data_IF_179777506830
#
_entry.id   IF_179777506830
#
_cell.length_a   1.000
_cell.length_b   1.000
_cell.length_c   1.000
_cell.angle_alpha   90.00
_cell.angle_beta   90.00
_cell.angle_gamma   90.00
#
_symmetry.space_group_name_H-M   'P 1'
#
loop_
_entity.id
_entity.type
_entity.pdbx_description
1 polymer ?
#
# COMPACT_ATOMS: atom_id res chain seq x y z
N UNK A 1 44.40 55.78 -8.66
CA UNK A 1 43.75 54.45 -9.48
C UNK A 1 42.71 53.99 -9.55
N UNK A 2 42.09 53.64 -10.94
CA UNK A 2 40.48 52.96 -11.13
C UNK A 2 40.91 51.58 -10.63
N UNK A 3 40.20 50.93 -9.64
CA UNK A 3 40.04 49.70 -9.50
C UNK A 3 39.48 49.07 -10.85
N UNK A 4 40.01 48.49 -11.50
CA UNK A 4 39.21 47.53 -12.33
C UNK A 4 38.51 45.93 -11.74
N UNK A 5 37.21 46.29 -11.96
CA UNK A 5 36.46 44.78 -11.70
C UNK A 5 36.36 44.15 -12.94
N UNK A 6 37.11 43.09 -12.91
CA UNK A 6 36.18 42.00 -14.04
C UNK A 6 35.43 40.75 -13.61
N UNK A 7 34.41 40.04 -14.27
CA UNK A 7 33.96 39.44 -14.42
C UNK A 7 33.94 37.86 -13.76
N UNK A 8 35.22 37.48 -14.26
CA UNK A 8 35.38 36.20 -14.43
C UNK A 8 37.05 36.18 -14.29
N UNK A 9 37.73 37.26 -15.25
CA UNK A 9 39.33 37.00 -15.28
C UNK A 9 40.06 38.14 -14.73
N UNK A 10 39.19 39.54 -14.39
CA UNK A 10 39.82 40.43 -13.67
C UNK A 10 40.75 41.46 -14.47
N UNK A 11 42.04 41.51 -14.40
CA UNK A 11 42.88 42.37 -15.76
C UNK A 11 43.59 41.70 -16.08
N UNK A 12 43.48 40.12 -16.05
CA UNK A 12 44.22 39.15 -16.76
C UNK A 12 43.71 38.75 -18.64
N UNK A 13 44.61 38.89 -19.34
CA UNK A 13 44.84 38.50 -21.03
C UNK A 13 44.47 36.69 -20.86
N UNK A 14 43.67 36.68 -20.01
CA UNK A 14 43.97 34.87 -19.88
C UNK A 14 42.45 34.40 -21.03
N UNK A 15 43.28 34.32 -22.03
CA UNK A 15 42.03 33.39 -22.89
C UNK A 15 41.14 32.44 -22.17
N UNK A 16 40.03 32.74 -21.87
CA UNK A 16 38.75 31.71 -21.23
C UNK A 16 37.95 30.86 -22.25
N UNK A 17 37.94 29.99 -22.73
CA UNK A 17 36.81 29.07 -23.36
C UNK A 17 36.21 28.65 -22.74
N UNK A 18 34.90 28.75 -23.25
CA UNK A 18 33.34 28.77 -22.86
C UNK A 18 33.40 28.30 -21.10
N UNK A 19 33.83 29.87 -21.07
CA UNK A 19 33.79 29.99 -19.83
C UNK A 19 33.26 31.70 -19.82
N UNK A 20 32.32 31.75 -18.58
CA UNK A 20 30.70 32.93 -18.77
C UNK A 20 31.33 33.53 -17.34
N UNK A 21 30.81 34.46 -17.21
CA UNK A 21 29.86 35.26 -15.98
C UNK A 21 28.14 35.61 -16.32
N UNK A 22 27.77 35.59 -15.52
CA UNK A 22 26.37 36.08 -15.77
C UNK A 22 25.97 37.63 -15.66
N UNK A 23 25.67 38.05 -16.36
CA UNK A 23 25.38 39.65 -16.24
C UNK A 23 24.44 40.29 -15.57
N UNK A 24 23.41 38.96 -15.48
CA UNK A 24 22.30 39.36 -14.86
C UNK A 24 21.77 39.97 -13.40
N UNK A 25 22.95 39.58 -12.19
CA UNK A 25 23.79 39.57 -11.48
C UNK A 25 24.37 40.75 -11.23
N UNK A 26 25.42 40.89 -11.75
CA UNK A 26 26.61 41.80 -11.78
C UNK A 26 26.42 43.15 -12.65
N UNK A 27 26.48 44.22 -11.60
CA UNK A 27 26.22 45.66 -11.57
C UNK A 27 27.55 46.39 -12.23
N UNK A 28 27.24 47.49 -13.20
CA UNK A 28 28.40 48.42 -13.84
C UNK A 28 29.38 47.75 -14.67
N UNK A 29 30.21 48.63 -15.31
CA UNK A 29 30.93 48.25 -16.84
C UNK A 29 32.26 46.86 -16.58
N UNK A 30 32.37 45.98 -16.75
CA UNK A 30 33.42 45.25 -16.83
C UNK A 30 34.75 45.20 -17.57
N UNK A 31 35.69 44.56 -17.18
CA UNK A 31 37.25 44.97 -18.06
C UNK A 31 36.83 43.78 -19.13
N UNK A 32 36.57 42.30 -18.55
CA UNK A 32 36.22 41.38 -19.57
C UNK A 32 34.42 41.19 -20.16
N UNK A 33 33.87 42.05 -20.91
CA UNK A 33 33.29 42.56 -20.53
C UNK A 33 32.76 41.51 -22.27
N UNK A 34 33.50 41.17 -23.15
CA UNK A 34 33.10 39.75 -24.00
C UNK A 34 32.83 38.72 -23.55
N UNK A 35 32.86 37.89 -22.23
CA UNK A 35 32.77 36.61 -21.40
C UNK A 35 31.59 37.08 -20.46
N UNK A 36 30.93 37.94 -20.58
CA UNK A 36 29.55 37.94 -20.03
C UNK A 36 28.82 37.59 -20.91
N UNK A 37 27.19 37.21 -20.00
CA UNK A 37 26.36 36.57 -20.48
C UNK A 37 25.25 36.88 -20.22
N UNK A 38 24.08 36.93 -20.54
CA UNK A 38 22.90 36.65 -20.25
C UNK A 38 22.42 35.86 -19.10
N UNK A 39 21.74 34.84 -18.36
CA UNK A 39 21.56 33.31 -17.61
C UNK A 39 20.51 33.20 -18.86
N UNK A 40 19.91 33.37 -19.76
CA UNK A 40 19.24 32.50 -21.21
C UNK A 40 20.83 32.26 -22.05
N UNK A 41 21.89 32.99 -22.46
CA UNK A 41 22.81 32.99 -23.19
C UNK A 41 23.88 31.71 -22.54
N UNK A 42 24.00 31.97 -21.23
CA UNK A 42 24.66 30.95 -20.40
C UNK A 42 24.22 29.76 -20.35
N UNK A 43 22.44 29.48 -20.21
CA UNK A 43 21.71 28.35 -20.52
C UNK A 43 22.07 27.35 -22.18
N UNK A 44 22.00 28.24 -23.11
CA UNK A 44 22.30 27.86 -24.65
C UNK A 44 23.73 27.49 -24.95
N UNK A 45 24.70 27.90 -24.01
CA UNK A 45 25.89 28.18 -24.40
C UNK A 45 26.28 27.01 -23.90
N UNK A 46 25.99 26.36 -22.20
CA UNK A 46 26.34 24.44 -21.68
C UNK A 46 25.75 24.05 -22.32
N UNK A 47 26.27 23.41 -22.90
CA UNK A 47 25.86 22.32 -23.57
C UNK A 47 26.22 20.92 -23.35
N UNK A 48 26.16 19.82 -22.82
CA UNK A 48 27.01 18.90 -22.24
C UNK A 48 26.31 17.81 -21.63
N UNK A 49 26.40 16.29 -21.87
CA UNK A 49 25.89 15.25 -21.38
C UNK A 49 25.95 15.24 -19.68
N UNK A 50 26.68 16.12 -18.95
CA UNK A 50 27.27 16.38 -17.89
C UNK A 50 26.12 17.20 -17.00
N UNK A 51 25.72 17.98 -17.90
CA UNK A 51 24.92 19.33 -17.89
C UNK A 51 23.39 19.45 -18.29
N UNK A 52 22.23 19.94 -17.54
CA UNK A 52 21.28 20.09 -17.48
C UNK A 52 20.95 21.42 -17.21
N UNK A 53 19.94 21.66 -18.05
CA UNK A 53 19.06 23.25 -18.44
C UNK A 53 17.98 22.91 -18.34
N UNK A 54 17.50 21.97 -18.27
CA UNK A 54 15.67 21.92 -18.42
C UNK A 54 14.97 21.81 -17.09
N UNK A 55 13.81 22.49 -17.30
CA UNK A 55 12.56 21.92 -15.81
C UNK A 55 12.16 20.52 -16.18
N UNK A 56 12.27 20.26 -17.45
CA UNK A 56 11.84 18.67 -17.36
C UNK A 56 12.41 17.59 -16.44
N UNK A 57 13.45 17.62 -16.61
CA UNK A 57 14.14 16.11 -15.31
C UNK A 57 13.88 17.18 -13.76
N UNK A 58 12.84 16.98 -13.24
CA UNK A 58 12.83 17.62 -11.60
C UNK A 58 11.87 18.30 -11.73
N UNK A 59 10.37 18.68 -12.02
CA UNK A 59 9.84 19.44 -11.87
C UNK A 59 9.35 19.54 -10.62
N UNK A 60 9.98 18.78 -10.13
CA UNK A 60 9.74 18.39 -7.65
C UNK A 60 10.42 18.52 -7.43
N UNK A 61 11.89 18.70 -7.71
CA UNK A 61 12.82 19.25 -7.26
C UNK A 61 13.12 20.89 -7.28
N UNK A 62 12.42 21.11 -6.11
CA UNK A 62 12.65 22.67 -6.08
C UNK A 62 10.93 23.78 -5.91
N UNK A 63 10.78 24.42 -4.93
CA UNK A 63 9.84 25.19 -5.30
C UNK A 63 9.53 26.38 -6.48
N UNK A 64 10.13 25.99 -7.36
CA UNK A 64 9.90 26.60 -8.86
C UNK A 64 10.23 27.87 -8.80
N UNK A 65 11.61 27.61 -8.14
CA UNK A 65 13.02 29.12 -8.93
C UNK A 65 13.68 28.80 -10.00
N UNK A 66 13.37 29.21 -11.07
CA UNK A 66 13.51 29.49 -12.56
C UNK A 66 15.36 29.03 -12.31
N UNK A 67 16.04 27.91 -12.54
CA UNK A 67 17.18 28.00 -12.39
C UNK A 67 17.77 28.49 -13.95
N UNK A 68 17.77 29.66 -14.22
CA UNK A 68 18.06 30.48 -15.21
C UNK A 68 19.14 29.67 -15.82
N UNK A 69 20.20 29.12 -14.99
CA UNK A 69 21.71 28.85 -15.39
C UNK A 69 21.45 27.67 -15.16
N UNK A 70 22.25 26.25 -16.09
CA UNK A 70 22.98 25.31 -16.14
C UNK A 70 23.25 25.19 -14.89
N UNK A 71 23.23 23.12 -14.75
CA UNK A 71 23.73 22.59 -13.48
C UNK A 71 24.00 21.34 -14.06
N UNK A 72 24.93 21.01 -12.92
CA UNK A 72 25.49 19.28 -13.18
C UNK A 72 24.45 18.77 -12.60
N UNK A 73 23.96 17.36 -13.34
CA UNK A 73 23.15 16.30 -12.77
C UNK A 73 23.59 15.41 -11.74
N UNK A 74 24.82 15.73 -11.50
CA UNK A 74 25.34 14.59 -10.23
C UNK A 74 26.25 14.93 -9.23
N UNK A 75 25.56 16.32 -9.40
CA UNK A 75 27.05 17.27 -8.21
C UNK A 75 26.47 18.32 -7.53
N UNK A 76 25.28 19.60 -8.65
CA UNK A 76 24.27 20.53 -7.85
C UNK A 76 23.10 20.06 -7.07
N UNK A 77 23.27 20.53 -5.88
CA UNK A 77 22.19 20.24 -4.88
C UNK A 77 21.64 21.50 -4.93
N UNK A 78 20.29 21.42 -5.23
CA UNK A 78 19.51 22.76 -5.28
C UNK A 78 18.92 23.29 -4.15
N UNK A 79 19.02 24.81 -3.96
CA UNK A 79 18.24 24.89 -2.42
C UNK A 79 17.11 25.31 -2.40
N UNK A 80 16.41 24.53 -1.93
CA UNK A 80 14.54 24.01 -1.45
C UNK A 80 14.13 23.32 -2.24
N UNK A 81 14.89 21.48 -1.75
CA UNK A 81 14.20 20.32 -2.33
C UNK A 81 13.10 19.64 -2.13
N UNK A 82 11.93 19.53 -2.93
CA UNK A 82 10.42 18.50 -1.98
C UNK A 82 11.22 17.11 -1.32
N UNK A 83 11.94 16.64 -1.90
CA UNK A 83 12.66 15.59 -1.73
C UNK A 83 14.44 15.21 -1.79
N UNK A 84 14.23 14.15 -0.89
CA UNK A 84 16.16 14.57 -0.94
C UNK A 84 16.70 14.14 -1.52
N UNK A 85 16.71 13.69 -3.08
CA UNK A 85 17.14 13.40 -3.74
C UNK A 85 16.40 12.76 -5.13
N UNK A 86 16.89 12.57 -6.14
CA UNK A 86 16.20 11.67 -7.54
C UNK A 86 15.63 12.97 -8.12
N UNK A 87 15.03 12.80 -9.16
CA UNK A 87 14.18 13.64 -10.42
C UNK A 87 13.39 12.67 -10.95
N UNK A 88 12.48 12.15 -10.09
CA UNK A 88 11.35 10.99 -10.66
C UNK A 88 10.97 10.35 -11.60
N UNK A 89 12.10 9.73 -12.29
CA UNK A 89 12.63 8.95 -13.47
C UNK A 89 12.34 7.77 -13.19
N UNK A 90 12.48 6.75 -13.57
CA UNK A 90 12.62 5.15 -13.16
C UNK A 90 13.34 4.94 -13.30
N UNK A 91 15.19 5.08 -13.56
CA UNK A 91 16.69 5.41 -13.20
C UNK A 91 16.53 6.21 -12.27
N UNK A 92 15.80 7.35 -11.99
CA UNK A 92 16.69 8.08 -10.80
C UNK A 92 14.78 8.16 -9.91
N UNK A 93 14.72 7.59 -9.13
CA UNK A 93 13.31 8.18 -8.19
C UNK A 93 13.57 9.18 -7.51
N UNK A 94 12.54 9.51 -7.29
CA UNK A 94 12.22 10.86 -5.82
C UNK A 94 12.53 9.91 -4.42
N UNK A 95 13.53 10.07 -3.71
CA UNK A 95 14.05 9.75 -2.58
C UNK A 95 13.33 10.29 -1.63
N UNK A 96 12.02 9.37 -0.88
CA UNK A 96 11.51 9.89 0.53
C UNK A 96 12.30 9.58 2.06
N UNK A 97 12.49 9.97 2.87
CA UNK A 97 13.22 9.74 4.29
C UNK A 97 12.47 10.33 5.26
N UNK A 98 11.63 10.94 5.12
CA UNK A 98 10.93 11.90 6.22
C UNK A 98 9.40 12.04 5.63
N UNK A 99 8.47 12.64 6.72
CA UNK A 99 6.83 12.71 6.41
C UNK A 99 6.90 13.82 5.53
N UNK A 100 7.56 15.07 5.41
CA UNK A 100 7.46 16.23 4.32
C UNK A 100 7.49 15.69 3.30
N UNK A 101 8.58 15.19 2.92
CA UNK A 101 8.97 14.75 1.37
C UNK A 101 8.24 13.37 1.12
N UNK A 102 7.35 12.69 2.01
CA UNK A 102 6.04 11.80 1.80
C UNK A 102 4.64 12.88 1.26
N UNK A 103 4.52 13.73 2.47
CA UNK A 103 3.45 14.80 1.66
C UNK A 103 3.19 15.55 0.83
N UNK A 104 4.93 16.07 -0.02
CA UNK A 104 5.35 16.40 -1.14
C UNK A 104 4.44 15.70 -2.14
N UNK A 105 4.53 14.83 -2.15
CA UNK A 105 3.76 13.91 -3.56
C UNK A 105 2.31 14.78 -3.98
N UNK A 106 1.61 15.28 -2.30
CA UNK A 106 0.52 16.12 -2.51
C UNK A 106 0.30 17.18 -3.50
N UNK A 107 1.94 17.70 -4.21
CA UNK A 107 1.77 18.94 -4.80
C UNK A 107 0.99 18.82 -6.08
N UNK A 108 0.93 20.03 -6.90
CA UNK A 108 0.00 19.78 -7.55
C UNK A 108 0.60 19.67 -9.01
N UNK A 109 1.99 19.96 -9.09
CA UNK A 109 2.96 19.58 -10.14
C UNK A 109 3.35 18.11 -9.91
N UNK A 110 3.50 17.53 -8.97
CA UNK A 110 3.98 16.08 -9.02
C UNK A 110 2.56 14.92 -8.91
N UNK A 111 1.69 15.15 -8.29
CA UNK A 111 0.61 14.13 -7.57
C UNK A 111 -0.28 13.41 -8.93
N UNK A 112 -0.24 14.02 -9.95
CA UNK A 112 -0.66 13.56 -11.24
C UNK A 112 0.21 13.04 -12.74
N UNK A 113 1.76 13.73 -12.33
CA UNK A 113 3.11 13.82 -13.29
C UNK A 113 3.04 12.14 -13.89
N UNK A 114 2.93 10.99 -13.24
CA UNK A 114 3.63 9.53 -13.29
C UNK A 114 4.82 9.43 -12.61
N UNK A 115 5.45 10.23 -11.77
CA UNK A 115 6.79 10.27 -11.21
C UNK A 115 7.20 8.91 -10.53
N UNK A 116 8.47 8.31 -10.46
CA UNK A 116 8.56 7.48 -9.54
C UNK A 116 9.55 7.95 -8.13
N UNK A 117 8.93 7.40 -7.03
CA UNK A 117 9.36 7.54 -5.97
C UNK A 117 9.60 6.46 -5.17
N UNK A 118 10.71 6.28 -4.25
CA UNK A 118 11.68 5.39 -3.25
C UNK A 118 11.21 5.79 -1.77
N UNK A 119 11.04 4.93 -0.99
CA UNK A 119 11.31 5.02 0.51
C UNK A 119 12.32 4.80 0.82
N UNK A 120 13.11 5.10 1.51
CA UNK A 120 14.88 4.95 1.62
C UNK A 120 14.63 4.58 3.33
N UNK A 121 13.69 5.19 3.91
CA UNK A 121 13.75 5.01 5.68
C UNK A 121 12.07 4.62 5.97
N UNK A 122 12.45 3.80 7.12
CA UNK A 122 11.18 3.52 8.01
C UNK A 122 10.81 5.18 8.74
N UNK A 123 9.44 5.30 8.42
CA UNK A 123 8.47 6.40 8.94
C UNK A 123 7.80 6.06 10.15
N UNK A 124 8.08 7.15 11.04
CA UNK A 124 7.83 6.28 12.84
C UNK A 124 7.58 7.87 13.04
N UNK A 125 6.71 7.47 14.43
CA UNK A 125 6.50 9.08 15.35
C UNK A 125 7.93 9.64 15.71
N UNK A 126 9.29 9.00 15.21
CA UNK A 126 10.09 9.89 15.58
C UNK A 126 10.61 10.15 14.53
N UNK A 127 10.24 9.84 13.49
CA UNK A 127 10.73 10.65 12.27
C UNK A 127 10.02 12.50 11.95
N UNK A 128 11.39 13.13 11.38
CA UNK A 128 10.78 14.22 11.25
C UNK A 128 9.64 14.63 10.70
N UNK A 129 8.52 15.59 11.34
CA UNK A 129 7.58 16.40 11.18
C UNK A 129 6.44 15.63 11.35
N UNK A 130 6.52 14.13 11.67
CA UNK A 130 5.28 13.22 12.41
C UNK A 130 4.55 14.00 13.41
N UNK A 131 4.41 14.86 14.16
CA UNK A 131 3.57 15.97 15.04
C UNK A 131 2.88 16.95 13.90
N UNK A 132 3.15 16.98 13.15
CA UNK A 132 2.72 18.18 12.50
C UNK A 132 1.78 17.60 10.93
N UNK A 133 2.11 16.26 10.46
CA UNK A 133 1.77 15.74 9.31
C UNK A 133 1.16 14.32 9.83
N UNK A 134 1.43 13.56 10.55
CA UNK A 134 0.76 12.12 10.42
C UNK A 134 0.21 11.84 12.14
N UNK A 135 0.01 12.65 13.46
CA UNK A 135 -0.05 12.59 14.39
C UNK A 135 -1.37 12.72 14.50
N UNK A 136 -1.85 12.18 15.55
CA UNK A 136 -3.52 13.29 16.34
C UNK A 136 -3.88 14.41 16.22
N UNK A 137 -2.35 15.30 16.26
CA UNK A 137 -2.89 17.01 16.43
C UNK A 137 -2.69 17.33 15.15
N UNK A 138 -1.81 16.77 14.12
CA UNK A 138 -2.09 17.21 13.10
C UNK A 138 -3.11 17.70 12.60
N UNK A 139 -3.17 18.74 11.38
CA UNK A 139 -3.74 19.07 10.47
C UNK A 139 -5.49 19.14 11.36
N UNK A 140 -5.59 19.85 12.46
CA UNK A 140 -6.58 20.27 12.82
C UNK A 140 -7.52 18.85 13.76
N UNK A 141 -6.23 18.20 13.93
CA UNK A 141 -6.74 16.81 14.58
C UNK A 141 -7.29 15.80 13.97
N UNK A 142 -6.87 16.24 12.59
CA UNK A 142 -7.55 15.32 11.53
C UNK A 142 -6.57 13.82 10.69
N UNK A 143 -4.78 14.21 11.37
CA UNK A 143 -3.97 14.09 11.28
C UNK A 143 -3.39 14.02 9.60
N UNK A 144 -2.83 12.84 9.10
CA UNK A 144 -2.37 12.68 7.55
C UNK A 144 -2.95 13.07 6.78
N UNK A 145 -2.91 14.27 5.62
CA UNK A 145 -3.58 14.26 4.17
C UNK A 145 -3.39 13.06 3.23
N UNK A 146 -4.25 12.41 3.21
CA UNK A 146 -4.43 11.24 1.99
C UNK A 146 -3.65 11.86 0.87
N UNK A 147 -2.60 10.92 0.07
CA UNK A 147 -2.31 11.24 -1.13
C UNK A 147 -3.19 10.88 -2.18
N UNK A 148 -3.68 12.11 -2.94
CA UNK A 148 -4.64 12.14 -3.62
C UNK A 148 -5.95 12.25 -3.60
N UNK A 149 -6.88 12.56 -4.35
CA UNK A 149 -8.23 13.15 -4.01
C UNK A 149 -9.01 12.30 -4.96
N UNK A 150 -10.29 12.19 -4.61
CA UNK A 150 -11.16 11.83 -6.34
C UNK A 150 -11.49 13.15 -7.02
N UNK A 151 -11.21 14.32 -7.07
CA UNK A 151 -11.05 15.53 -7.91
C UNK A 151 -9.62 15.50 -8.58
N UNK A 152 -8.15 14.85 -7.95
CA UNK A 152 -7.22 14.85 -8.56
C UNK A 152 -6.42 13.52 -7.98
N UNK A 153 -6.74 12.53 -8.49
CA UNK A 153 -5.69 11.11 -8.00
C UNK A 153 -4.34 11.42 -8.28
N UNK A 154 -3.91 10.42 -7.55
CA UNK A 154 -2.21 10.38 -7.33
C UNK A 154 -1.97 9.52 -8.70
N UNK A 155 -1.47 9.94 -9.65
CA UNK A 155 -0.68 8.97 -10.59
C UNK A 155 0.61 8.60 -10.69
N UNK A 156 1.39 7.76 -10.19
CA UNK A 156 2.85 7.37 -10.12
C UNK A 156 3.25 6.10 -9.35
N UNK A 157 4.69 5.80 -9.47
CA UNK A 157 5.37 4.64 -9.16
C UNK A 157 5.63 4.94 -7.59
N UNK A 158 5.22 4.61 -6.32
CA UNK A 158 5.73 4.45 -5.31
C UNK A 158 6.20 2.63 -4.75
N UNK A 159 7.43 3.08 -4.68
CA UNK A 159 8.24 2.04 -3.83
C UNK A 159 8.53 2.03 -2.59
N UNK A 160 8.47 1.25 -1.89
CA UNK A 160 8.38 1.43 -0.42
C UNK A 160 9.58 0.85 -0.16
N UNK A 161 10.57 0.05 -0.88
CA UNK A 161 11.96 -1.13 -0.94
C UNK A 161 12.05 -1.75 0.34
N UNK A 162 10.98 -2.04 1.03
CA UNK A 162 10.54 -2.78 1.93
C UNK A 162 10.78 -2.04 3.50
N UNK A 163 10.79 -0.76 3.56
CA UNK A 163 10.27 -0.08 4.27
C UNK A 163 9.33 0.05 4.65
N UNK A 164 9.06 0.44 5.95
CA UNK A 164 7.49 0.99 6.90
C UNK A 164 7.02 1.99 7.20
N UNK A 165 6.02 2.29 7.02
CA UNK A 165 5.58 3.80 8.04
C UNK A 165 4.48 3.42 8.46
N UNK A 166 5.07 3.38 9.99
CA UNK A 166 3.96 3.13 10.90
C UNK A 166 3.39 4.37 11.82
N UNK A 167 2.52 4.00 13.13
CA UNK A 167 1.52 5.27 13.56
C UNK A 167 1.30 5.85 12.77
N UNK A 168 1.00 6.12 11.78
CA UNK A 168 0.25 6.72 10.49
C UNK A 168 -1.56 6.78 11.33
N UNK A 169 -1.72 8.37 11.89
CA UNK A 169 -2.96 8.42 12.37
C UNK A 169 -4.18 9.40 10.88
N UNK A 170 -4.97 8.90 10.57
CA UNK A 170 -6.50 10.08 10.46
C UNK A 170 -7.65 9.54 10.94
N UNK A 171 -7.89 10.87 10.81
CA UNK A 171 -9.20 10.67 11.50
C UNK A 171 -10.01 11.89 10.88
N UNK A 172 -10.85 11.07 9.72
CA UNK A 172 -12.08 12.45 9.07
C UNK A 172 -13.15 11.26 8.88
N UNK A 173 -13.39 10.45 10.00
CA UNK A 173 -15.14 9.85 10.11
C UNK A 173 -15.70 11.39 10.16
N UNK A 174 -16.99 10.03 9.48
CA UNK A 174 -18.05 10.96 8.82
C UNK A 174 -18.36 11.94 8.46
N UNK A 175 -17.53 12.38 7.71
CA UNK A 175 -17.49 13.81 7.13
C UNK A 175 -16.33 13.59 5.13
N UNK A 176 -15.92 12.22 5.38
CA UNK A 176 -14.64 12.35 4.26
C UNK A 176 -14.96 10.93 3.61
N UNK A 177 -14.87 10.32 2.16
CA UNK A 177 -14.68 9.54 1.72
C UNK A 177 -13.09 9.43 1.32
N UNK A 178 -12.95 7.74 0.09
CA UNK A 178 -11.38 8.37 -0.32
C UNK A 178 -10.55 8.27 0.84
N UNK A 179 -10.33 7.41 2.15
CA UNK A 179 -9.10 7.55 3.03
C UNK A 179 -8.33 6.42 3.21
N UNK A 180 -7.30 6.79 3.19
CA UNK A 180 -6.40 6.04 2.98
C UNK A 180 -4.83 6.49 3.44
N UNK A 181 -3.39 5.80 3.37
CA UNK A 181 -2.11 6.45 2.74
C UNK A 181 -2.34 7.45 1.56
N UNK A 182 -2.86 6.76 0.23
CA UNK A 182 -3.18 7.37 -0.64
C UNK A 182 -5.07 7.15 -0.38
N UNK A 183 -4.99 8.08 -0.78
CA UNK A 183 -6.96 8.35 -0.80
C UNK A 183 -7.56 7.58 -2.11
N UNK A 184 -7.00 8.07 -3.27
CA UNK A 184 -7.67 7.81 -4.79
C UNK A 184 -6.49 7.79 -5.73
N UNK A 185 -6.30 6.54 -6.17
CA UNK A 185 -4.96 6.53 -7.43
C UNK A 185 -5.87 6.08 -8.65
N UNK A 186 -5.01 6.23 -9.74
CA UNK A 186 -5.38 5.81 -11.06
C UNK A 186 -4.70 4.84 -11.74
N UNK A 187 -5.10 4.28 -13.14
CA UNK A 187 -4.95 2.97 -13.95
C UNK A 187 -3.47 2.63 -13.79
N UNK A 188 -2.88 3.88 -14.16
CA UNK A 188 -0.86 4.06 -13.94
C UNK A 188 -0.35 3.97 -12.68
N UNK A 189 -1.06 3.81 -12.08
CA UNK A 189 -0.69 3.91 -10.49
C UNK A 189 -0.04 2.66 -10.39
N UNK A 190 1.53 2.59 -9.71
CA UNK A 190 1.98 1.18 -8.84
C UNK A 190 2.25 1.62 -7.54
N UNK A 191 2.09 0.93 -6.49
CA UNK A 191 2.45 0.68 -5.49
C UNK A 191 2.87 -0.45 -4.77
N UNK A 192 4.36 -0.39 -4.40
CA UNK A 192 4.57 -1.80 -4.10
C UNK A 192 5.90 -1.56 -2.94
N UNK A 193 6.22 -2.98 -2.37
CA UNK A 193 7.21 -2.98 -1.16
C UNK A 193 7.02 -2.73 -0.09
N UNK A 194 5.90 -1.69 0.52
CA UNK A 194 5.33 -0.79 1.46
C UNK A 194 4.47 -1.61 2.80
N UNK A 195 4.96 -1.68 3.78
CA UNK A 195 4.20 -1.78 5.39
C UNK A 195 3.69 -0.90 6.14
N UNK A 196 2.32 -0.62 6.56
CA UNK A 196 2.04 0.19 6.91
C UNK A 196 1.76 -0.64 8.30
N UNK A 197 2.21 0.01 9.60
CA UNK A 197 2.48 -0.72 11.10
C UNK A 197 1.30 -0.06 11.96
N UNK A 198 0.63 -0.46 12.78
CA UNK A 198 -0.26 0.11 13.58
C UNK A 198 -0.96 1.49 13.61
N UNK A 199 -1.57 1.30 12.37
CA UNK A 199 -2.39 2.53 12.11
C UNK A 199 -3.38 2.74 12.85
N UNK A 200 -3.80 4.28 12.69
CA UNK A 200 -5.30 4.25 13.11
C UNK A 200 -6.21 5.30 12.01
N UNK A 201 -6.88 4.96 11.66
CA UNK A 201 -7.07 4.99 10.04
C UNK A 201 -9.27 5.37 10.51
N UNK A 202 -9.70 6.82 10.16
CA UNK A 202 -10.97 6.75 10.49
C UNK A 202 -11.30 7.46 9.19
N UNK A 203 -12.48 7.06 8.53
CA UNK A 203 -13.03 7.21 7.45
C UNK A 203 -14.40 7.24 7.28
N UNK A 204 -15.05 7.64 6.12
CA UNK A 204 -16.79 7.50 5.91
C UNK A 204 -16.48 5.99 4.83
N UNK A 205 -17.10 6.35 3.63
CA UNK A 205 -17.01 5.65 2.51
C UNK A 205 -15.39 5.31 1.64
N UNK A 206 -15.03 4.10 1.51
CA UNK A 206 -13.82 3.36 0.49
C UNK A 206 -12.60 3.90 1.39
N UNK A 207 -12.72 3.42 2.89
CA UNK A 207 -11.58 3.24 3.77
C UNK A 207 -10.85 2.13 3.79
N UNK A 208 -9.28 2.54 3.26
CA UNK A 208 -8.66 1.49 3.41
C UNK A 208 -7.15 2.26 4.18
N UNK A 209 -6.35 1.02 4.66
CA UNK A 209 -4.93 1.15 5.16
C UNK A 209 -4.26 2.02 4.54
N UNK A 210 -3.97 1.16 3.11
CA UNK A 210 -3.12 1.62 2.03
C UNK A 210 -3.49 2.62 1.16
N UNK A 211 -4.72 2.01 0.36
CA UNK A 211 -5.52 3.20 -0.41
C UNK A 211 -7.07 3.32 -0.24
N UNK A 212 -7.49 4.20 -0.08
CA UNK A 212 -8.76 4.18 0.51
C UNK A 212 -9.75 3.67 -1.25
N UNK A 213 -9.69 4.25 -2.61
CA UNK A 213 -9.90 3.90 -3.54
C UNK A 213 -8.95 3.46 -5.14
N UNK A 214 -8.76 2.51 -5.63
CA UNK A 214 -8.06 2.01 -6.57
C UNK A 214 -8.89 1.99 -7.25
N UNK A 215 -8.32 2.85 -8.74
CA UNK A 215 -9.00 2.82 -9.86
C UNK A 215 -7.62 2.65 -10.74
N UNK A 216 -8.18 0.87 -11.48
CA UNK A 216 -7.29 -0.04 -12.06
C UNK A 216 -5.61 0.05 -11.47
N UNK A 217 -5.47 0.55 -10.40
CA UNK A 217 -3.70 0.23 -10.02
C UNK A 217 -3.32 -0.64 -9.68
N UNK A 218 -1.84 -0.99 -9.67
CA UNK A 218 -1.01 -2.09 -9.03
C UNK A 218 -0.83 -1.88 -7.79
N UNK A 219 -1.10 -2.72 -6.86
CA UNK A 219 -0.70 -2.81 -5.63
C UNK A 219 0.04 -4.24 -5.32
N UNK A 220 1.36 -3.90 -4.71
CA UNK A 220 2.07 -5.24 -4.44
C UNK A 220 2.81 -5.72 -3.20
N UNK A 221 3.06 -6.76 -2.83
CA UNK A 221 4.03 -6.98 -2.00
C UNK A 221 3.91 -5.78 -0.96
N UNK A 222 2.63 -5.88 -0.17
CA UNK A 222 2.02 -4.47 0.64
C UNK A 222 1.30 -4.99 1.26
N UNK A 223 1.38 -4.79 2.48
CA UNK A 223 0.36 -4.81 3.58
C UNK A 223 0.49 -3.98 4.93
N UNK A 224 -0.74 -3.90 6.30
CA UNK A 224 -1.73 -3.16 6.60
C UNK A 224 -1.68 -3.39 8.01
N UNK A 225 -1.30 -3.22 9.59
CA UNK A 225 -1.71 -3.49 10.34
C UNK A 225 -2.26 -2.63 11.44
N UNK A 226 -3.09 -2.44 12.30
CA UNK A 226 -3.85 -1.95 13.04
C UNK A 226 -4.95 -1.43 12.90
N UNK A 227 -6.04 -0.06 13.18
CA UNK A 227 -6.98 -0.02 13.36
C UNK A 227 -7.72 0.80 12.51
N UNK A 228 -8.51 0.46 12.03
CA UNK A 228 -9.40 0.58 10.81
C UNK A 228 -11.25 0.95 10.66
N UNK A 229 -11.56 2.44 10.81
CA UNK A 229 -12.67 2.18 11.16
C UNK A 229 -13.77 2.84 9.82
N UNK A 230 -14.80 2.74 9.12
CA UNK A 230 -15.61 3.20 8.19
C UNK A 230 -17.11 2.89 8.28
N UNK A 231 -17.26 3.65 7.30
CA UNK A 231 -18.90 3.35 7.46
C UNK A 231 -19.13 2.10 5.79
N UNK A 232 -18.64 2.26 5.24
CA UNK A 232 -19.22 1.00 3.72
C UNK A 232 -17.83 1.68 3.02
N UNK A 233 -17.43 -0.19 2.44
CA UNK A 233 -16.67 -0.31 1.55
C UNK A 233 -14.98 -0.45 2.24
N UNK A 234 -15.04 -0.81 3.48
CA UNK A 234 -13.61 -0.70 4.52
C UNK A 234 -13.05 -2.18 4.14
N UNK A 235 -11.52 -1.80 4.18
CA UNK A 235 -11.05 -2.57 3.69
C UNK A 235 -9.43 -3.00 4.65
N UNK A 236 -8.66 -3.85 4.89
CA UNK A 236 -7.40 -3.71 5.44
C UNK A 236 -6.67 -2.69 4.44
N UNK A 237 -6.22 -3.58 3.26
CA UNK A 237 -5.15 -2.68 3.11
C UNK A 237 -5.94 -1.87 1.95
N UNK A 238 -7.15 -2.13 1.15
CA UNK A 238 -8.29 -0.93 0.44
C UNK A 238 -9.42 -1.26 0.22
N UNK A 239 -9.91 0.18 0.33
CA UNK A 239 -11.68 0.48 0.72
C UNK A 239 -11.73 -0.04 -0.81
N UNK A 240 -11.66 0.07 -1.88
CA UNK A 240 -12.40 -0.02 -2.70
C UNK A 240 -10.93 -0.44 -3.99
N UNK A 241 -11.61 -1.23 -4.73
CA UNK A 241 -10.52 -2.09 -6.00
C UNK A 241 -11.78 -2.36 -7.05
N UNK A 242 -11.59 -0.87 -8.17
CA UNK A 242 -11.98 -0.87 -9.41
C UNK A 242 -11.25 -1.32 -10.57
N UNK A 243 -11.21 -2.75 -10.97
CA UNK A 243 -10.58 -2.97 -11.76
C UNK A 243 -8.80 -2.83 -11.32
N UNK A 244 -8.24 -2.94 -10.37
CA UNK A 244 -6.94 -3.05 -9.78
C UNK A 244 -6.64 -3.78 -9.66
N UNK A 245 -5.35 -4.98 -9.83
CA UNK A 245 -4.82 -5.99 -9.24
C UNK A 245 -3.96 -5.71 -8.03
N UNK A 246 -4.42 -6.42 -6.99
CA UNK A 246 -4.09 -6.59 -5.85
C UNK A 246 -2.83 -8.05 -5.63
N UNK A 247 -1.38 -8.01 -5.25
CA UNK A 247 -1.24 -9.11 -5.44
C UNK A 247 0.27 -8.97 -4.60
N UNK A 248 0.13 -10.18 -3.97
CA UNK A 248 1.21 -10.52 -2.54
C UNK A 248 1.42 -9.70 -1.52
N UNK A 249 0.14 -9.64 -1.22
CA UNK A 249 -0.31 -8.34 0.01
C UNK A 249 -0.98 -9.53 0.58
N UNK A 250 -1.29 -8.57 2.13
CA UNK A 250 -2.00 -8.76 3.66
C UNK A 250 -2.47 -7.65 4.72
N UNK A 251 -3.46 -8.21 5.25
CA UNK A 251 -4.05 -7.29 6.39
C UNK A 251 -4.19 -7.91 7.64
N UNK A 252 -3.48 -7.44 8.73
CA UNK A 252 -4.15 -7.75 9.64
C UNK A 252 -4.74 -6.84 10.98
N UNK A 253 -5.59 -5.79 10.24
CA UNK A 253 -6.37 -4.99 10.68
C UNK A 253 -7.47 -5.23 11.54
N UNK A 254 -7.56 -4.63 12.78
CA UNK A 254 -8.77 -4.81 13.71
C UNK A 254 -9.85 -3.62 12.52
N UNK A 255 -10.92 -4.30 11.93
CA UNK A 255 -11.59 -3.57 10.79
C UNK A 255 -13.02 -3.16 11.33
N UNK A 256 -13.53 -2.21 11.78
CA UNK A 256 -14.97 -2.20 11.92
C UNK A 256 -15.52 -1.01 10.46
N UNK A 257 -16.84 -1.84 10.53
CA UNK A 257 -17.40 -0.83 9.56
C UNK A 257 -19.01 -1.20 9.62
N UNK A 258 -19.76 -0.81 8.53
CA UNK A 258 -21.07 -1.05 8.49
C UNK A 258 -21.46 -1.94 7.35
N UNK A 259 -21.46 -1.47 6.12
CA UNK A 259 -21.66 -2.23 5.06
C UNK A 259 -20.62 -2.92 4.08
N UNK A 260 -19.88 -3.99 3.51
CA UNK A 260 -19.37 -3.95 2.33
C UNK A 260 -17.45 -4.42 3.26
N UNK A 261 -17.50 -4.91 4.76
CA UNK A 261 -16.70 -4.91 5.05
C UNK A 261 -15.30 -6.08 5.14
N UNK A 262 -14.65 -5.67 4.67
CA UNK A 262 -13.78 -6.63 4.40
C UNK A 262 -11.88 -7.18 4.79
N UNK A 263 -11.19 -7.73 5.30
CA UNK A 263 -10.19 -8.06 5.75
C UNK A 263 -8.99 -7.84 5.47
N UNK A 264 -9.06 -7.90 3.54
CA UNK A 264 -8.20 -7.34 3.09
C UNK A 264 -8.98 -5.94 1.73
N UNK A 265 -10.39 -6.18 1.41
CA UNK A 265 -10.31 -5.14 0.80
C UNK A 265 -12.20 -5.22 0.63
N UNK A 266 -12.73 -4.33 0.88
CA UNK A 266 -14.02 -3.68 1.11
C UNK A 266 -14.92 -3.95 0.21
N UNK A 267 -14.74 -3.73 -0.87
CA UNK A 267 -15.41 -4.01 -2.16
C UNK A 267 -14.14 -4.77 -3.59
N UNK A 268 -14.03 -5.01 -4.33
CA UNK A 268 -13.52 -6.01 -5.37
C UNK A 268 -13.88 -6.03 -6.66
N UNK A 269 -13.72 -5.05 -7.72
CA UNK A 269 -14.04 -5.12 -9.15
C UNK A 269 -13.14 -5.69 -10.19
N UNK A 270 -12.02 -5.89 -8.99
CA UNK A 270 -10.35 -6.26 -10.07
C UNK A 270 -10.12 -7.76 -9.69
N UNK A 271 -8.46 -7.73 -9.56
CA UNK A 271 -8.00 -9.20 -9.33
C UNK A 271 -7.40 -9.40 -8.03
N UNK A 272 -7.62 -10.27 -7.49
CA UNK A 272 -6.87 -10.24 -6.15
C UNK A 272 -6.03 -11.62 -5.97
N UNK A 273 -4.75 -11.78 -6.12
CA UNK A 273 -4.07 -12.62 -5.90
C UNK A 273 -2.76 -12.90 -5.19
N UNK A 274 -2.90 -14.11 -4.51
CA UNK A 274 -1.77 -14.67 -3.56
C UNK A 274 -1.70 -13.76 -2.13
N UNK A 275 -3.01 -13.15 -1.92
CA UNK A 275 -3.26 -12.57 -0.80
C UNK A 275 -3.74 -12.89 0.52
N UNK A 276 -3.68 -12.50 1.92
CA UNK A 276 -4.80 -12.82 2.90
C UNK A 276 -5.04 -11.97 3.85
N UNK A 277 -5.74 -12.03 4.60
CA UNK A 277 -6.03 -11.46 5.85
C UNK A 277 -6.01 -12.66 7.04
N UNK A 278 -6.11 -11.57 8.08
CA UNK A 278 -5.75 -12.27 9.58
C UNK A 278 -6.51 -11.47 10.95
N UNK A 279 -6.56 -10.38 10.77
CA UNK A 279 -7.39 -9.39 11.65
C UNK A 279 -8.83 -9.59 12.20
N UNK A 280 -9.56 -9.08 12.53
CA UNK A 280 -10.72 -9.54 13.19
C UNK A 280 -11.36 -7.99 12.31
N UNK A 281 -12.66 -8.59 11.80
CA UNK A 281 -13.72 -7.47 10.97
C UNK A 281 -14.87 -7.73 11.70
N UNK A 282 -15.58 -6.77 11.93
CA UNK A 282 -16.80 -6.13 12.59
C UNK A 282 -17.24 -5.61 11.54
N UNK A 283 -18.41 -5.61 11.07
CA UNK A 283 -19.52 -5.41 9.97
C UNK A 283 -21.04 -5.52 10.67
N UNK A 284 -21.63 -5.06 10.09
CA UNK A 284 -23.44 -5.06 10.48
C UNK A 284 -24.17 -5.74 9.27
N UNK A 285 -23.71 -5.54 7.76
CA UNK A 285 -24.45 -6.42 6.71
C UNK A 285 -23.68 -7.32 5.95
N UNK A 286 -23.02 -6.67 4.51
CA UNK A 286 -22.05 -7.50 3.84
C UNK A 286 -20.72 -7.32 4.47
N UNK A 287 -20.44 -8.88 5.51
CA UNK A 287 -18.79 -8.65 5.73
C UNK A 287 -18.21 -10.25 5.34
N UNK A 288 -17.06 -9.98 4.88
CA UNK A 288 -16.19 -11.07 4.50
C UNK A 288 -15.02 -11.25 5.19
N UNK A 289 -14.97 -12.34 5.84
CA UNK A 289 -12.79 -12.51 6.35
C UNK A 289 -12.20 -12.20 5.64
N UNK A 290 -11.75 -11.86 4.03
CA UNK A 290 -10.92 -11.37 2.93
C UNK A 290 -11.72 -10.35 2.38
N UNK A 291 -12.83 -10.44 1.75
CA UNK A 291 -13.37 -9.55 0.68
C UNK A 291 -14.67 -9.28 1.06
N UNK A 292 -15.12 -8.00 1.85
CA UNK A 292 -16.66 -7.90 2.06
C UNK A 292 -17.74 -7.79 0.53
N UNK A 293 -17.80 -7.59 -0.36
CA UNK A 293 -18.04 -7.75 -1.84
C UNK A 293 -17.43 -7.91 -2.94
N UNK A 294 -17.25 -9.40 -3.55
CA UNK A 294 -16.83 -9.24 -4.93
C UNK A 294 -17.72 -8.96 -6.46
N UNK A 295 -17.27 -8.06 -6.82
CA UNK A 295 -18.45 -8.06 -8.15
C UNK A 295 -17.65 -8.51 -9.57
N UNK A 296 -17.95 -9.26 -9.83
CA UNK A 296 -17.35 -9.49 -11.55
C UNK A 296 -15.22 -10.06 -11.28
N UNK A 297 -15.11 -9.44 -10.16
CA UNK A 297 -13.53 -9.70 -9.77
C UNK A 297 -12.85 -11.18 -9.77
N UNK A 298 -11.76 -11.50 -9.93
CA UNK A 298 -10.91 -12.50 -9.80
C UNK A 298 -10.31 -12.27 -8.43
N UNK A 299 -10.66 -13.75 -7.66
CA UNK A 299 -9.60 -13.81 -6.32
C UNK A 299 -9.26 -15.36 -6.64
N UNK A 300 -7.99 -15.54 -6.65
CA UNK A 300 -7.53 -16.82 -6.89
C UNK A 300 -5.87 -16.71 -5.55
N UNK A 301 -5.83 -17.67 -5.03
CA UNK A 301 -4.48 -18.17 -4.55
C UNK A 301 -4.50 -17.55 -2.82
N UNK A 302 -5.45 -17.60 -2.22
CA UNK A 302 -5.89 -16.31 -1.29
C UNK A 302 -6.66 -16.97 0.07
N UNK A 303 -6.25 -16.10 0.93
CA UNK A 303 -7.13 -17.13 2.32
C UNK A 303 -7.06 -15.81 3.62
N UNK A 304 -8.15 -16.22 3.99
CA UNK A 304 -8.79 -15.59 5.75
C UNK A 304 -8.63 -16.57 6.87
N UNK A 305 -7.87 -15.74 7.73
CA UNK A 305 -7.60 -16.58 8.93
C UNK A 305 -8.70 -15.49 10.25
N UNK A 306 -9.57 -14.49 9.44
CA UNK A 306 -9.82 -13.19 10.13
C UNK A 306 -10.89 -13.57 11.02
N UNK A 307 -11.16 -13.98 12.20
CA UNK A 307 -12.62 -14.09 12.71
C UNK A 307 -13.68 -12.94 12.03
N UNK A 308 -14.72 -13.10 11.85
CA UNK A 308 -15.53 -12.55 11.27
C UNK A 308 -16.83 -12.26 12.36
N UNK A 309 -17.06 -10.93 12.48
CA UNK A 309 -18.54 -10.25 13.76
C UNK A 309 -19.70 -9.44 13.06
N UNK A 310 -20.51 -9.93 13.16
CA UNK A 310 -22.03 -9.38 12.90
C UNK A 310 -22.72 -8.99 13.73
N UNK A 311 -22.64 -7.72 13.94
CA UNK A 311 -23.39 -7.17 15.10
C UNK A 311 -24.48 -6.65 14.56
N UNK A 312 -25.31 -6.82 13.57
CA UNK A 312 -26.73 -6.41 13.12
C UNK A 312 -27.38 -5.17 12.11
N UNK A 313 -27.58 -5.78 11.21
CA UNK A 313 -28.08 -4.32 10.56
C UNK A 313 -29.55 -4.10 9.68
N UNK A 314 -30.02 -3.23 9.18
CA UNK A 314 -31.10 -3.12 8.29
C UNK A 314 -30.90 -3.78 6.89
N UNK A 315 -32.23 -5.12 6.56
CA UNK A 315 -32.01 -5.45 5.32
C UNK A 315 -31.59 -6.80 5.47
N UNK A 316 -30.68 -7.65 4.25
CA UNK A 316 -30.59 -8.94 4.26
C UNK A 316 -28.97 -8.88 4.54
N UNK A 317 -28.60 -9.52 5.03
CA UNK A 317 -26.69 -9.98 5.52
C UNK A 317 -26.26 -11.03 5.03
N UNK A 318 -25.11 -11.03 4.56
CA UNK A 318 -24.31 -12.03 3.10
C UNK A 318 -22.58 -11.83 4.62
N UNK A 319 -22.49 -13.01 5.02
CA UNK A 319 -21.46 -13.21 5.48
C UNK A 319 -20.45 -14.79 5.25
N UNK A 320 -19.38 -14.25 4.97
CA UNK A 320 -18.57 -15.01 4.60
C UNK A 320 -17.17 -15.26 5.42
N UNK A 321 -16.63 -16.48 5.73
CA UNK A 321 -15.32 -16.51 6.25
C UNK A 321 -14.44 -15.97 5.40
N UNK A 322 -14.76 -15.75 3.89
CA UNK A 322 -14.27 -15.50 2.92
C UNK A 322 -14.59 -14.29 2.14
N UNK A 323 -15.21 -14.55 1.45
CA UNK A 323 -16.08 -13.39 1.07
C UNK A 323 -17.62 -13.13 1.65
N UNK A 324 -18.33 -11.77 1.36
CA UNK A 324 -19.38 -11.80 2.14
C UNK A 324 -20.37 -11.82 0.98
N UNK A 325 -20.59 -11.08 -0.27
CA UNK A 325 -21.03 -11.66 -1.32
C UNK A 325 -20.34 -11.76 -2.74
N UNK A 326 -20.30 -12.35 -3.23
CA UNK A 326 -19.69 -13.07 -4.84
C UNK A 326 -20.95 -12.78 -5.66
N UNK A 327 -21.00 -11.47 -6.28
CA UNK A 327 -21.84 -11.39 -7.82
C UNK A 327 -20.98 -11.50 -8.90
N UNK A 328 -21.24 -12.27 -9.56
CA UNK A 328 -20.72 -12.87 -10.76
C UNK A 328 -19.15 -13.29 -10.88
N UNK A 329 -18.53 -12.84 -9.47
CA UNK A 329 -17.11 -12.97 -9.64
C UNK A 329 -16.55 -14.31 -9.63
N UNK A 330 -15.29 -15.02 -9.37
CA UNK A 330 -14.61 -15.82 -9.43
C UNK A 330 -13.63 -15.93 -8.18
N UNK A 331 -13.75 -17.20 -7.62
CA UNK A 331 -12.91 -17.72 -6.51
C UNK A 331 -12.25 -18.85 -7.02
N UNK A 332 -10.93 -19.01 -7.06
CA UNK A 332 -10.15 -20.08 -6.83
C UNK A 332 -9.31 -20.47 -6.22
N UNK A 333 -8.87 -21.78 -5.73
CA UNK A 333 -7.76 -21.76 -5.07
C UNK A 333 -7.80 -21.29 -3.85
N UNK A 334 -8.88 -20.93 -3.44
CA UNK A 334 -8.88 -20.54 -1.89
C UNK A 334 -9.31 -20.71 -0.44
N UNK A 335 -9.03 -19.83 0.42
CA UNK A 335 -9.51 -20.93 1.85
C UNK A 335 -10.19 -19.77 3.01
N UNK A 336 -10.83 -20.41 4.13
CA UNK A 336 -10.87 -19.80 5.35
C UNK A 336 -10.96 -20.43 6.43
N UNK A 337 -10.52 -19.67 7.66
CA UNK A 337 -9.79 -20.57 8.49
C UNK A 337 -10.61 -19.71 10.16
N UNK A 338 -10.89 -18.55 9.93
CA UNK A 338 -11.29 -17.79 10.96
C UNK A 338 -13.10 -18.21 11.30
N UNK A 339 -12.91 -17.84 12.38
CA UNK A 339 -14.25 -18.13 13.41
C UNK A 339 -15.40 -16.80 12.26
N UNK A 340 -16.72 -17.37 12.25
CA UNK A 340 -17.77 -16.33 11.65
C UNK A 340 -19.01 -16.57 12.65
N UNK A 341 -19.12 -15.34 13.42
CA UNK A 341 -20.05 -15.30 14.53
C UNK A 341 -21.05 -13.76 14.47
N UNK A 342 -22.27 -14.30 14.38
CA UNK A 342 -23.37 -13.46 14.16
C UNK A 342 -23.95 -13.10 15.31
N UNK A 343 -24.25 -12.22 15.88
CA UNK A 343 -25.49 -12.03 16.25
C UNK A 343 -27.19 -11.49 15.94
N UNK A 344 -27.86 -12.77 15.91
CA UNK A 344 -29.03 -13.31 15.35
C UNK A 344 -29.92 -12.19 15.45
N UNK A 345 -29.99 -11.74 16.90
CA UNK A 345 -31.53 -11.29 17.49
C UNK A 345 -31.36 -9.36 17.04
N UNK A 346 -30.29 -8.96 16.26
CA UNK A 346 -30.14 -7.93 15.53
C UNK A 346 -30.53 -7.59 14.30
N UNK A 347 -30.78 -8.54 13.21
CA UNK A 347 -30.65 -8.67 11.81
C UNK A 347 -32.43 -8.82 11.92
N UNK A 348 -33.16 -7.81 10.46
CA UNK A 348 -34.03 -7.27 10.20
C UNK A 348 -34.02 -7.70 8.74
N UNK A 349 -33.78 -8.91 8.17
CA UNK A 349 -33.89 -9.30 6.66
C UNK A 349 -33.63 -11.02 7.08
N UNK A 350 -32.96 -11.01 5.84
CA UNK A 350 -32.42 -12.62 5.80
C UNK A 350 -31.04 -12.71 5.63
N UNK A 351 -30.84 -14.25 6.41
CA UNK A 351 -29.63 -14.12 6.89
C UNK A 351 -28.67 -15.64 6.02
N UNK A 352 -27.31 -15.16 5.45
CA UNK A 352 -26.92 -15.68 4.45
C UNK A 352 -25.26 -15.84 5.02
N UNK A 353 -25.19 -16.60 6.08
CA UNK A 353 -24.13 -17.12 6.73
C UNK A 353 -23.22 -18.22 6.00
N UNK A 354 -22.32 -17.75 5.76
CA UNK A 354 -21.68 -19.21 4.97
C UNK A 354 -19.99 -19.11 5.64
N UNK A 355 -19.73 -20.44 5.18
CA UNK A 355 -18.05 -20.30 6.20
C UNK A 355 -17.23 -19.90 5.18
N UNK A 356 -17.43 -20.54 4.07
CA UNK A 356 -16.81 -19.65 3.05
C UNK A 356 -17.03 -18.45 2.43
N UNK A 357 -18.27 -18.31 1.42
CA UNK A 357 -19.11 -17.37 0.98
C UNK A 357 -20.71 -16.93 1.73
N UNK A 358 -20.81 -15.63 2.16
CA UNK A 358 -22.00 -15.83 2.20
C UNK A 358 -23.19 -15.98 1.56
N UNK A 359 -23.42 -15.57 0.52
CA UNK A 359 -24.13 -15.36 -1.09
C UNK A 359 -22.85 -15.03 -1.79
N UNK A 360 -23.42 -16.30 -2.87
CA UNK A 360 -23.17 -16.45 -4.26
C UNK A 360 -23.67 -16.65 -5.44
N UNK A 361 -23.70 -15.35 -5.83
CA UNK A 361 -24.83 -14.95 -7.15
C UNK A 361 -24.38 -14.77 -8.54
N UNK A 362 -24.60 -16.34 -9.39
CA UNK A 362 -23.78 -16.16 -10.59
C UNK A 362 -22.21 -16.48 -10.70
N UNK A 363 -21.89 -16.40 -9.37
CA UNK A 363 -19.98 -16.98 -9.74
C UNK A 363 -20.03 -18.04 -10.11
N UNK A 364 -18.46 -18.17 -9.98
CA UNK A 364 -17.67 -19.59 -10.05
C UNK A 364 -17.00 -19.51 -8.67
N UNK A 365 -17.07 -20.69 -8.06
CA UNK A 365 -16.41 -20.96 -7.10
C UNK A 365 -15.16 -22.36 -7.19
N UNK A 366 -13.86 -22.60 -7.50
CA UNK A 366 -13.09 -23.60 -7.86
C UNK A 366 -12.58 -23.81 -6.78
N UNK A 367 -11.74 -25.40 -6.39
CA UNK A 367 -11.46 -25.10 -5.27
C UNK A 367 -10.92 -24.31 -4.24
N UNK A 368 -12.01 -24.57 -3.52
CA UNK A 368 -11.84 -23.68 -2.26
C UNK A 368 -13.11 -23.60 -0.94
N UNK A 369 -12.15 -23.44 0.00
CA UNK A 369 -12.93 -24.39 0.85
C UNK A 369 -12.51 -23.59 2.34
N UNK A 370 -13.52 -24.14 3.84
CA UNK A 370 -13.47 -23.55 4.95
C UNK A 370 -13.17 -24.51 5.75
N UNK A 371 -12.79 -24.24 7.03
CA UNK A 371 -12.37 -25.24 8.04
C UNK A 371 -13.79 -25.18 8.93
N UNK A 372 -14.56 -26.37 8.78
CA UNK A 372 -15.53 -26.73 8.94
C UNK A 372 -15.21 -27.02 10.69
N UNK A 373 -13.77 -27.31 11.05
CA UNK A 373 -13.36 -27.64 12.59
C UNK A 373 -13.76 -26.55 13.27
N UNK A 374 -13.67 -25.28 12.82
CA UNK A 374 -13.66 -24.20 13.43
C UNK A 374 -14.97 -23.11 13.65
N UNK A 375 -15.46 -23.79 12.46
CA UNK A 375 -16.83 -23.50 11.88
C UNK A 375 -17.84 -24.39 11.95
N UNK A 376 -18.01 -25.22 13.53
CA UNK A 376 -18.34 -26.22 13.53
C UNK A 376 -20.16 -26.04 13.77
N UNK A 377 -20.72 -24.68 13.80
CA UNK A 377 -22.14 -24.66 13.43
C UNK A 377 -23.03 -25.00 11.97
N UNK A 378 -23.92 -26.15 12.11
CA UNK A 378 -24.39 -26.31 10.79
C UNK A 378 -25.70 -25.16 10.57
N UNK A 379 -25.36 -23.97 10.84
CA UNK A 379 -25.58 -22.81 10.44
C UNK A 379 -24.66 -22.01 9.19
N UNK A 380 -24.10 -22.59 8.88
CA UNK A 380 -23.22 -22.69 7.45
C UNK A 380 -24.06 -22.82 6.43
N UNK A 381 -24.61 -22.25 5.31
CA UNK A 381 -25.28 -22.60 3.77
C UNK A 381 -24.50 -23.38 3.04
N UNK A 382 -23.45 -22.97 3.14
CA UNK A 382 -22.08 -23.92 2.39
C UNK A 382 -21.32 -24.68 2.76
N UNK A 383 -21.98 -25.55 4.15
CA UNK A 383 -21.31 -25.96 4.77
C UNK A 383 -21.26 -27.47 3.94
N UNK A 384 -22.11 -28.11 3.10
CA UNK A 384 -21.95 -29.31 2.42
C UNK A 384 -21.12 -29.34 1.38
N UNK A 385 -21.21 -28.30 0.88
CA UNK A 385 -20.10 -27.72 -0.74
C UNK A 385 -18.97 -28.03 -0.58
N UNK A 386 -18.86 -26.36 0.78
CA UNK A 386 -17.14 -25.87 0.86
C UNK A 386 -16.48 -26.30 2.16
N UNK A 387 -17.32 -27.06 3.10
CA UNK A 387 -16.87 -27.68 4.22
C UNK A 387 -16.00 -28.41 4.53
N UNK A 388 -14.88 -28.41 5.02
CA UNK A 388 -13.69 -28.90 4.85
C UNK A 388 -12.90 -29.14 6.19
N UNK A 389 -12.49 -30.37 6.19
CA UNK A 389 -11.21 -30.88 7.76
C UNK A 389 -10.14 -29.86 7.58
N UNK A 390 -9.42 -29.12 8.68
CA UNK A 390 -8.17 -28.80 8.46
C UNK A 390 -7.08 -29.75 7.03
N UNK A 391 -7.12 -31.06 7.69
CA UNK A 391 -6.02 -32.11 6.72
C UNK A 391 -7.15 -32.29 5.74
N UNK A 392 -8.27 -31.95 5.22
CA UNK A 392 -8.96 -32.08 4.02
C UNK A 392 -8.18 -30.90 2.60
N UNK A 393 -8.47 -29.80 4.03
CA UNK A 393 -7.92 -28.29 3.23
C UNK A 393 -6.16 -28.79 2.78
N UNK A 394 -5.38 -29.20 3.89
CA UNK A 394 -4.04 -29.17 3.69
C UNK A 394 -3.81 -30.28 2.62
N UNK A 395 -4.63 -31.53 2.60
CA UNK A 395 -4.24 -32.55 1.02
C UNK A 395 -4.53 -31.88 -0.08
N UNK A 396 -5.51 -30.78 -0.05
CA UNK A 396 -6.16 -30.27 -1.82
C UNK A 396 -4.87 -29.21 -1.78
N UNK A 397 -4.16 -28.85 -0.81
CA UNK A 397 -3.12 -27.77 -1.65
C UNK A 397 -1.78 -28.01 -1.92
N UNK A 398 -1.35 -29.37 -0.88
CA UNK A 398 -0.56 -29.73 -1.46
C UNK A 398 0.12 -30.48 -2.76
N UNK A 399 1.41 -29.90 -2.85
CA UNK A 399 2.22 -29.69 -4.07
C UNK A 399 1.60 -28.19 -5.23
N UNK A 400 0.72 -27.78 -4.41
CA UNK A 400 0.51 -26.49 -5.87
C UNK A 400 1.54 -25.65 -5.37
N UNK A 401 1.89 -25.17 -6.50
CA UNK A 401 3.17 -23.97 -6.76
C UNK A 401 1.96 -22.66 -5.89
N UNK A 402 3.12 -21.98 -5.14
CA UNK A 402 3.06 -20.72 -4.15
C UNK A 402 2.30 -21.34 -2.79
N UNK A 403 1.98 -22.60 -2.60
CA UNK A 403 1.32 -23.11 -1.45
C UNK A 403 2.47 -23.95 -0.62
N UNK A 404 2.64 -23.47 0.69
CA UNK A 404 3.57 -24.20 1.51
C UNK A 404 2.15 -25.15 2.46
N UNK A 405 2.55 -26.65 3.01
CA UNK A 405 1.61 -27.48 3.06
C UNK A 405 2.51 -28.39 4.11
N UNK A 406 3.23 -28.30 4.47
CA UNK A 406 4.54 -29.00 5.58
C UNK A 406 5.49 -28.24 6.14
N UNK A 407 6.33 -28.03 7.33
CA UNK A 407 7.41 -27.83 8.19
C UNK A 407 8.56 -28.79 8.33
N UNK A 408 8.07 -29.59 8.31
CA UNK A 408 9.11 -31.10 8.17
C UNK A 408 10.07 -31.18 8.93
N UNK A 409 11.73 -31.81 9.03
CA UNK A 409 12.43 -32.43 9.87
C UNK A 409 13.39 -31.72 9.95
N UNK A 410 13.18 -30.33 9.24
CA UNK A 410 14.33 -28.63 9.35
C UNK A 410 14.09 -27.87 11.05
N UNK A 411 12.88 -28.20 11.65
CA UNK A 411 12.78 -27.35 12.72
C UNK A 411 12.43 -28.54 14.00
N UNK A 412 13.26 -28.59 15.35
CA UNK A 412 13.35 -29.08 16.34
C UNK A 412 11.92 -29.21 17.02
N UNK A 413 11.65 -30.63 17.32
CA UNK A 413 10.61 -31.15 17.81
C UNK A 413 9.65 -31.33 16.69
N UNK A 414 9.73 -31.56 15.39
CA UNK A 414 9.09 -31.61 14.23
C UNK A 414 7.98 -30.86 14.37
N UNK A 415 7.76 -30.01 13.74
CA UNK A 415 6.83 -29.17 13.26
C UNK A 415 5.83 -29.35 12.19
N UNK A 416 4.50 -29.59 11.99
CA UNK A 416 3.49 -29.15 11.25
C UNK A 416 2.62 -28.63 10.69
N UNK A 417 2.33 -28.06 10.01
CA UNK A 417 1.48 -27.10 9.33
C UNK A 417 0.29 -27.79 9.40
N UNK A 418 -0.55 -26.90 10.02
CA UNK A 418 -2.53 -27.53 10.64
C UNK A 418 -2.92 -27.13 8.98
N UNK A 419 -2.65 -25.67 8.21
CA UNK A 419 -3.49 -25.00 7.08
C UNK A 419 -2.43 -25.15 6.08
N UNK A 420 -2.90 -25.04 4.65
CA UNK A 420 -1.75 -24.53 3.88
C UNK A 420 -1.29 -23.17 4.27
N UNK A 421 -0.23 -22.64 3.72
CA UNK A 421 -0.17 -21.01 3.42
C UNK A 421 0.91 -20.54 2.16
N UNK A 422 0.98 -19.18 2.44
CA UNK A 422 1.26 -19.01 1.05
C UNK A 422 2.75 -18.32 1.23
N UNK A 423 3.69 -19.75 0.09
CA UNK A 423 5.38 -19.63 0.49
C UNK A 423 5.68 -17.76 0.09
N UNK A 424 6.23 -17.42 0.75
CA UNK A 424 7.18 -16.04 0.93
C UNK A 424 6.37 -14.54 1.05
N UNK A 425 5.21 -14.95 1.08
CA UNK A 425 3.81 -14.47 1.69
C UNK A 425 3.43 -14.14 3.12
N UNK A 426 3.38 -15.28 3.24
CA UNK A 426 2.40 -16.18 4.72
C UNK A 426 3.60 -15.39 5.66
N UNK A 427 3.26 -14.27 6.54
CA UNK A 427 4.36 -14.42 7.62
C UNK A 427 4.87 -15.38 8.27
N UNK A 428 6.24 -15.84 9.05
CA UNK A 428 6.27 -17.17 10.35
C UNK A 428 5.36 -17.17 11.06
N UNK A 429 4.66 -16.01 12.02
CA UNK A 429 4.39 -15.90 13.17
C UNK A 429 2.42 -16.43 12.92
N UNK A 430 2.28 -15.86 11.62
CA UNK A 430 0.59 -15.87 10.67
C UNK A 430 0.56 -17.11 10.44
N UNK A 431 1.37 -18.58 10.49
CA UNK A 431 0.93 -19.96 9.88
C UNK A 431 0.58 -20.54 10.98
N UNK A 432 -0.58 -20.92 10.45
CA UNK A 432 -0.53 -22.00 11.80
C UNK A 432 -0.22 -23.57 12.15
N UNK A 433 0.38 -24.00 13.13
CA UNK A 433 1.24 -25.16 12.99
C UNK A 433 1.15 -25.44 14.20
N UNK A 434 1.49 -26.54 14.48
CA UNK A 434 1.80 -27.22 15.89
C UNK A 434 3.42 -27.99 16.19
N UNK A 435 3.91 -28.00 17.20
CA UNK A 435 5.05 -29.01 17.28
C UNK A 435 4.39 -30.59 18.51
N UNK A 436 4.98 -30.96 17.36
CA UNK A 436 5.00 -32.65 18.24
C UNK A 436 5.86 -33.51 19.09
N UNK A 437 6.98 -32.77 19.35
CA UNK A 437 7.62 -33.43 20.48
C UNK A 437 8.29 -31.94 21.16
N UNK A 438 8.35 -32.12 22.14
CA UNK A 438 9.42 -30.84 22.81
C UNK A 438 10.79 -30.62 22.18
N UNK A 439 11.75 -31.49 22.01
CA UNK A 439 12.42 -30.78 21.33
C UNK A 439 13.22 -32.53 20.41
N UNK A 440 14.29 -32.33 20.00
CA UNK A 440 14.77 -33.17 19.22
C UNK A 440 14.69 -33.50 17.48
N UNK A 441 15.95 -34.08 16.95
CA UNK A 441 15.19 -34.40 15.54
C UNK A 441 14.76 -36.04 14.87
N UNK A 442 14.16 -36.78 16.12
CA UNK A 442 14.28 -37.97 15.85
C UNK A 442 15.25 -38.98 15.47
N UNK A 443 16.63 -38.66 15.52
CA UNK A 443 17.74 -38.75 15.11
C UNK A 443 18.28 -39.64 16.25
N UNK A 444 19.04 -41.28 16.34
CA UNK A 444 19.48 -41.78 16.96
C UNK A 444 20.89 -40.70 18.31
N UNK A 445 21.44 -39.90 18.04
CA UNK A 445 22.04 -38.73 18.40
C UNK A 445 21.51 -37.92 19.10
N UNK A 446 19.88 -37.42 18.64
CA UNK A 446 19.15 -36.31 18.84
C UNK A 446 17.73 -36.96 19.15
N UNK A 447 16.80 -37.61 19.83
CA UNK A 447 15.62 -38.39 19.95
C UNK A 447 14.88 -37.29 20.41
N UNK A 448 13.22 -37.21 19.60
CA UNK A 448 12.65 -36.57 20.07
C UNK A 448 11.90 -36.81 21.24
N UNK A 449 11.64 -36.01 22.31
CA UNK A 449 11.80 -35.99 23.72
C UNK A 449 10.22 -35.29 23.85
#
# INVERSE_FOLDING_TARGET
GSSQVGGLTGNSYVQSNNSFYNIDINAGSMYDAQLGRTQEQIRNLITGEEWATNQELGRGYGLGLNTYLPFLKNVTKLSNTLFEDGHGTSANPYTITNWTQLQNINNSNILTQNYYFNLLNNLSNQTSDYTNLASSTANSNKGWNPIGTWIISFIGNFNGMGNTISNLYINRATSQNYIGLFGHTDSDTIIKNIGLINVDIKGKHYTGGLVGYSYGSTIENSYSSGNITGTDAVGGLVGYNNGGTIQNSYASNLITGNNYVGGLVGQNYGTIVNSYSGGNVTGNNTVGGLIGLNQGGLIENSYSTSSVMVNGGVGDAYIGGLVGHNYQGTVKNSYASGLVSVNISQINGTLYAGGLIGLNDNGTIENSFYDKETNTSNSMSDNVTYGKTKAEILSAFNGKIGWGSDRGSSIEGYELALLPYLVGITREENISKTILFQSGFGTELNPYT
#
